data_IF_124285934264
#
_entry.id   IF_124285934264
#
_cell.length_a   1.000
_cell.length_b   1.000
_cell.length_c   1.000
_cell.angle_alpha   90.00
_cell.angle_beta   90.00
_cell.angle_gamma   90.00
#
_symmetry.space_group_name_H-M   'P 1'
#
loop_
_entity.id
_entity.type
_entity.pdbx_description
1 polymer ?
#
# COMPACT_ATOMS: atom_id res chain seq x y z
N UNK A 1 -12.18 -73.65 44.94
CA UNK A 1 -11.27 -72.90 45.06
C UNK A 1 -10.74 -72.68 43.94
N UNK A 2 -11.20 -71.84 42.64
CA UNK A 2 -10.60 -71.33 41.18
C UNK A 2 -9.88 -69.98 41.13
N UNK A 3 -9.08 -70.50 40.41
CA UNK A 3 -7.91 -69.00 40.80
C UNK A 3 -8.34 -68.62 38.82
N UNK A 4 -8.80 -67.42 39.16
CA UNK A 4 -9.00 -66.60 37.38
C UNK A 4 -7.42 -66.63 36.86
N UNK A 5 -7.48 -66.74 35.44
CA UNK A 5 -6.26 -65.96 35.21
C UNK A 5 -5.71 -64.55 34.92
N UNK A 6 -4.87 -63.94 35.18
CA UNK A 6 -4.44 -62.68 35.00
C UNK A 6 -5.02 -62.35 33.44
N UNK A 7 -5.37 -61.12 33.21
CA UNK A 7 -5.65 -60.89 31.72
C UNK A 7 -4.37 -59.95 31.59
N UNK A 8 -3.44 -59.89 30.09
CA UNK A 8 -2.09 -59.53 30.19
C UNK A 8 -2.88 -58.27 29.04
N UNK A 9 -2.51 -56.55 29.68
CA UNK A 9 -3.07 -55.46 29.26
C UNK A 9 -1.94 -55.06 28.52
N UNK A 10 -1.00 -55.48 28.44
CA UNK A 10 0.45 -55.32 27.88
C UNK A 10 0.82 -55.00 26.64
N UNK A 11 -0.20 -55.53 25.65
CA UNK A 11 0.28 -55.73 24.05
C UNK A 11 0.32 -54.37 23.56
N UNK A 12 -1.13 -53.65 24.04
CA UNK A 12 -1.87 -52.43 23.02
C UNK A 12 -1.60 -50.99 23.43
N UNK A 13 0.05 -51.29 23.84
CA UNK A 13 0.53 -49.76 24.49
C UNK A 13 1.65 -49.76 23.67
N UNK A 14 2.55 -50.67 23.19
CA UNK A 14 3.67 -50.57 22.26
C UNK A 14 2.86 -50.44 20.99
N UNK A 15 1.64 -50.76 20.15
CA UNK A 15 1.40 -50.35 18.75
C UNK A 15 1.13 -49.00 18.66
N UNK A 16 0.70 -48.29 19.61
CA UNK A 16 0.63 -46.47 19.78
C UNK A 16 1.94 -45.95 20.18
N UNK A 17 2.90 -46.46 20.08
CA UNK A 17 4.00 -45.77 20.31
C UNK A 17 5.03 -45.31 19.41
N UNK A 18 4.00 -46.42 18.19
CA UNK A 18 5.41 -46.63 16.94
C UNK A 18 4.48 -45.59 15.71
N UNK A 19 3.65 -45.00 16.16
CA UNK A 19 2.94 -43.92 15.00
C UNK A 19 3.10 -42.13 15.25
N UNK A 20 3.39 -42.01 16.21
CA UNK A 20 4.15 -40.53 16.45
C UNK A 20 5.37 -40.50 16.34
N UNK A 21 5.88 -41.05 15.31
CA UNK A 21 7.14 -40.83 14.74
C UNK A 21 7.32 -40.16 13.49
N UNK A 22 6.40 -39.22 13.12
CA UNK A 22 6.47 -38.62 11.49
C UNK A 22 5.82 -37.38 11.54
N UNK A 23 5.23 -37.01 12.66
CA UNK A 23 4.13 -35.58 12.94
C UNK A 23 5.62 -34.61 13.38
N UNK A 24 5.83 -33.17 12.64
CA UNK A 24 6.50 -32.32 12.75
C UNK A 24 5.90 -31.52 13.89
N UNK A 25 7.03 -31.76 14.92
CA UNK A 25 6.82 -31.67 16.48
C UNK A 25 6.47 -29.83 16.22
N UNK A 26 5.70 -29.30 16.27
CA UNK A 26 4.83 -28.49 16.93
C UNK A 26 5.42 -28.22 17.96
N UNK A 27 5.91 -27.54 18.72
CA UNK A 27 6.35 -27.29 19.84
C UNK A 27 4.97 -26.40 20.31
N UNK A 28 3.82 -27.14 21.45
CA UNK A 28 3.02 -26.43 21.83
C UNK A 28 3.50 -25.73 23.08
N UNK A 29 3.93 -24.46 22.89
CA UNK A 29 4.55 -23.80 23.74
C UNK A 29 3.16 -23.69 24.52
N UNK A 30 3.07 -24.16 26.08
CA UNK A 30 1.90 -23.64 27.01
C UNK A 30 1.73 -22.34 27.03
N UNK A 31 0.98 -21.66 26.76
CA UNK A 31 0.96 -19.72 26.72
C UNK A 31 0.15 -19.55 27.86
N UNK A 32 -0.59 -20.84 28.53
CA UNK A 32 -1.16 -20.95 30.03
C UNK A 32 -0.54 -20.21 30.99
N UNK A 33 0.76 -20.82 30.96
CA UNK A 33 1.78 -20.20 32.48
C UNK A 33 3.05 -19.01 32.62
N UNK A 34 3.09 -18.66 32.77
CA UNK A 34 3.92 -17.24 33.06
C UNK A 34 3.40 -15.94 32.53
N UNK A 35 4.07 -14.59 32.57
CA UNK A 35 3.81 -13.43 32.44
C UNK A 35 2.94 -13.28 30.87
N UNK A 36 1.35 -12.83 31.06
CA UNK A 36 0.42 -12.95 29.55
C UNK A 36 1.32 -11.77 28.30
N UNK A 37 1.72 -10.25 29.37
CA UNK A 37 2.44 -9.57 28.45
C UNK A 37 3.65 -10.08 27.65
N UNK A 38 4.87 -11.34 28.15
CA UNK A 38 5.70 -11.96 27.63
C UNK A 38 5.47 -12.52 26.64
N UNK A 39 4.47 -13.98 26.74
CA UNK A 39 3.47 -14.65 25.72
C UNK A 39 3.09 -13.76 24.69
N UNK A 40 2.61 -12.47 25.11
CA UNK A 40 2.05 -11.85 23.62
C UNK A 40 3.14 -11.20 23.02
N UNK A 41 4.00 -10.38 23.70
CA UNK A 41 5.03 -9.95 23.23
C UNK A 41 5.91 -11.43 22.24
N UNK A 42 6.61 -12.23 22.39
CA UNK A 42 7.36 -13.64 22.09
C UNK A 42 6.59 -14.45 21.16
N UNK A 43 5.27 -14.23 21.27
CA UNK A 43 4.53 -14.85 19.98
C UNK A 43 4.11 -13.96 18.56
N UNK A 44 3.96 -12.64 19.15
CA UNK A 44 3.34 -11.40 18.29
C UNK A 44 4.25 -11.04 17.09
N UNK A 45 5.72 -10.94 18.30
CA UNK A 45 7.00 -9.99 17.81
C UNK A 45 7.06 -10.78 15.87
N UNK A 46 7.19 -12.11 16.31
CA UNK A 46 7.44 -12.65 14.68
C UNK A 46 6.91 -11.72 13.65
N UNK A 47 5.37 -11.93 13.95
CA UNK A 47 4.66 -11.63 12.84
C UNK A 47 4.63 -10.37 12.30
N UNK A 48 4.62 -9.52 13.91
CA UNK A 48 4.77 -7.83 13.41
C UNK A 48 5.73 -7.71 12.38
N UNK A 49 6.95 -8.41 12.77
CA UNK A 49 8.10 -8.44 12.11
C UNK A 49 8.15 -8.69 10.90
N UNK A 50 7.60 -9.89 10.00
CA UNK A 50 6.95 -10.42 9.00
C UNK A 50 5.96 -9.35 8.51
N UNK A 51 5.12 -9.14 8.62
CA UNK A 51 4.00 -7.92 8.56
C UNK A 51 4.88 -6.77 8.46
N UNK A 52 5.38 -6.07 8.86
CA UNK A 52 6.28 -4.74 8.95
C UNK A 52 7.13 -5.17 7.35
N UNK A 53 7.73 -6.13 6.99
CA UNK A 53 9.06 -5.83 6.43
C UNK A 53 8.52 -6.85 5.02
N UNK A 54 6.96 -7.27 4.52
CA UNK A 54 6.39 -7.87 3.49
C UNK A 54 5.21 -5.74 3.51
N UNK A 55 4.93 -5.35 4.47
CA UNK A 55 4.65 -4.04 4.12
C UNK A 55 5.66 -3.16 3.76
N UNK A 56 6.60 -3.15 3.92
CA UNK A 56 7.65 -2.15 3.34
C UNK A 56 8.25 -2.85 1.84
N UNK A 57 8.32 -3.67 1.83
CA UNK A 57 8.18 -4.75 0.58
C UNK A 57 7.52 -4.38 -0.62
N UNK A 58 5.83 -4.17 -0.08
CA UNK A 58 4.73 -3.66 -0.76
C UNK A 58 4.86 -2.23 -1.42
N UNK A 59 5.17 -2.00 -0.41
CA UNK A 59 4.97 -0.21 -0.38
C UNK A 59 6.39 0.30 -1.41
N UNK A 60 7.59 -0.57 -1.48
CA UNK A 60 8.56 -0.15 -2.78
C UNK A 60 8.09 -0.59 -3.81
N UNK A 61 7.49 -1.85 -3.95
CA UNK A 61 6.86 -1.59 -5.33
C UNK A 61 5.97 -0.57 -6.15
N UNK A 62 4.82 -0.47 -5.06
CA UNK A 62 3.65 0.42 -5.64
C UNK A 62 4.25 1.96 -5.70
N UNK A 63 5.34 2.35 -4.85
CA UNK A 63 5.66 3.75 -4.77
C UNK A 63 7.43 3.67 -5.72
N UNK A 64 7.74 2.63 -6.26
CA UNK A 64 8.56 3.09 -7.42
C UNK A 64 8.07 3.39 -8.31
N UNK A 65 7.02 3.35 -9.57
CA UNK A 65 6.80 3.62 -10.42
C UNK A 65 6.32 5.19 -10.21
N UNK A 66 5.15 5.83 -8.98
CA UNK A 66 5.34 7.09 -9.47
C UNK A 66 6.40 7.96 -8.74
N UNK A 67 7.17 7.17 -8.02
CA UNK A 67 8.35 8.25 -7.63
C UNK A 67 9.68 7.84 -8.95
N UNK A 68 9.50 7.62 -9.66
CA UNK A 68 10.79 7.34 -10.98
C UNK A 68 9.52 8.64 -11.75
N UNK A 69 8.21 8.61 -11.98
CA UNK A 69 7.87 9.72 -12.65
C UNK A 69 8.24 11.14 -12.08
N UNK A 70 7.92 11.08 -10.58
CA UNK A 70 9.00 12.31 -10.32
C UNK A 70 10.24 12.29 -10.55
N UNK A 71 10.92 11.68 -10.27
CA UNK A 71 12.21 12.13 -10.63
C UNK A 71 12.79 12.50 -12.20
N UNK A 72 11.84 11.77 -12.96
CA UNK A 72 11.99 11.86 -14.68
C UNK A 72 11.67 13.15 -15.10
N UNK A 73 10.50 13.76 -14.34
CA UNK A 73 9.68 14.57 -14.67
C UNK A 73 10.65 16.13 -14.46
N UNK A 74 11.13 16.02 -13.14
CA UNK A 74 11.92 16.97 -12.40
C UNK A 74 13.33 17.18 -13.03
N UNK A 75 13.94 16.06 -13.56
CA UNK A 75 15.06 15.96 -14.26
C UNK A 75 15.07 16.65 -16.01
N UNK A 76 14.03 15.84 -16.85
CA UNK A 76 14.10 16.43 -17.64
C UNK A 76 13.43 18.31 -18.10
N UNK A 77 12.36 18.21 -17.02
CA UNK A 77 12.01 19.07 -16.86
C UNK A 77 12.81 20.51 -16.38
N UNK A 78 14.02 20.27 -15.66
CA UNK A 78 14.59 21.49 -15.10
C UNK A 78 15.90 21.82 -16.41
N UNK A 79 15.94 20.85 -17.27
CA UNK A 79 17.12 20.61 -18.54
C UNK A 79 16.16 21.41 -19.49
N UNK A 80 14.95 21.08 -19.97
CA UNK A 80 14.06 21.81 -20.58
C UNK A 80 14.23 23.09 -20.31
N UNK A 81 13.68 23.52 -19.21
CA UNK A 81 13.73 25.15 -18.29
C UNK A 81 14.77 25.76 -18.46
N UNK A 82 16.17 24.97 -18.16
CA UNK A 82 17.66 25.48 -18.39
C UNK A 82 18.06 25.58 -19.83
N UNK A 83 17.28 25.16 -20.91
CA UNK A 83 17.24 25.45 -22.34
C UNK A 83 16.88 26.58 -22.70
N UNK A 84 15.38 27.10 -22.13
CA UNK A 84 14.42 28.33 -22.62
C UNK A 84 13.45 27.20 -23.30
N UNK A 85 13.25 26.12 -23.08
CA UNK A 85 12.19 25.18 -23.95
C UNK A 85 10.88 24.67 -23.08
N UNK A 86 10.43 25.72 -22.75
CA UNK A 86 8.76 25.65 -22.13
C UNK A 86 8.06 25.04 -22.42
N UNK A 87 7.69 24.59 -23.28
CA UNK A 87 6.67 24.12 -24.06
C UNK A 87 7.15 22.40 -24.37
N UNK A 88 8.66 22.55 -24.32
CA UNK A 88 8.75 20.82 -24.05
C UNK A 88 8.43 20.35 -22.59
N UNK A 89 8.47 21.57 -21.55
CA UNK A 89 8.27 20.57 -20.03
C UNK A 89 6.46 20.80 -19.98
N UNK A 90 5.76 21.42 -20.33
CA UNK A 90 4.55 21.00 -20.62
C UNK A 90 3.71 19.87 -21.25
N UNK A 91 4.86 19.41 -22.63
CA UNK A 91 4.95 18.06 -22.98
C UNK A 91 5.15 17.22 -22.40
N UNK A 92 6.62 16.95 -21.44
CA UNK A 92 6.78 16.03 -20.53
C UNK A 92 5.69 15.51 -19.54
N UNK A 93 5.33 17.17 -19.09
CA UNK A 93 4.42 16.50 -18.38
C UNK A 93 3.00 15.82 -18.42
N UNK A 94 2.96 16.29 -19.60
CA UNK A 94 1.43 15.65 -20.11
C UNK A 94 1.76 14.04 -20.23
N UNK A 95 3.02 13.49 -21.42
CA UNK A 95 3.32 12.41 -21.31
C UNK A 95 3.21 11.61 -20.03
N UNK A 96 4.13 12.01 -19.11
CA UNK A 96 4.15 11.93 -17.69
C UNK A 96 2.89 11.11 -17.01
N UNK A 97 2.16 11.92 -17.31
CA UNK A 97 0.32 11.87 -16.94
C UNK A 97 -0.27 10.37 -17.16
N UNK A 98 0.14 10.41 -18.63
CA UNK A 98 -0.51 9.35 -19.96
C UNK A 98 0.07 8.22 -19.04
N UNK A 99 1.48 8.30 -19.15
CA UNK A 99 1.67 6.84 -18.81
C UNK A 99 1.57 6.73 -17.65
N UNK A 100 1.49 7.06 -16.38
CA UNK A 100 1.33 7.12 -15.01
C UNK A 100 -0.29 6.75 -14.45
N UNK A 101 -0.71 7.43 -15.27
CA UNK A 101 -2.72 7.00 -15.36
C UNK A 101 -2.49 5.55 -16.17
N UNK A 102 -1.68 5.83 -17.30
CA UNK A 102 -1.90 4.02 -18.05
C UNK A 102 -1.58 2.80 -17.45
N UNK A 103 -0.50 3.12 -16.91
CA UNK A 103 0.05 2.03 -15.76
C UNK A 103 -0.85 1.72 -14.14
N UNK A 104 -1.47 3.06 -13.88
CA UNK A 104 -2.33 2.65 -13.06
C UNK A 104 -3.65 2.41 -13.29
N UNK A 105 -4.51 2.36 -13.96
CA UNK A 105 -5.21 1.39 -14.39
C UNK A 105 -5.08 0.30 -14.95
N UNK A 106 -3.95 -0.35 -16.21
CA UNK A 106 -4.17 -1.65 -15.83
C UNK A 106 -3.35 -2.11 -14.95
N UNK A 107 -2.69 -1.46 -13.89
CA UNK A 107 -2.48 -2.30 -12.13
C UNK A 107 -3.91 -2.33 -11.76
N UNK A 108 -4.90 -1.34 -11.45
CA UNK A 108 -6.12 -1.31 -11.14
C UNK A 108 -6.94 -2.76 -11.83
N UNK A 109 -7.18 -2.41 -13.11
CA UNK A 109 -7.77 -4.17 -13.62
C UNK A 109 -6.93 -5.46 -13.27
N UNK A 110 -6.16 -5.02 -13.27
CA UNK A 110 -4.79 -6.73 -12.87
C UNK A 110 -5.45 -6.80 -11.34
N UNK A 111 -5.94 -6.23 -10.44
CA UNK A 111 -5.48 -6.23 -8.73
C UNK A 111 -7.06 -6.91 -8.78
N UNK A 112 -8.30 -6.48 -9.44
CA UNK A 112 -9.57 -6.64 -9.30
C UNK A 112 -9.68 -8.12 -9.15
N UNK A 113 -8.65 -9.22 -10.50
CA UNK A 113 -8.77 -10.42 -11.04
C UNK A 113 -7.43 -11.11 -9.75
N UNK A 114 -6.50 -10.51 -9.55
CA UNK A 114 -5.64 -11.26 -8.91
C UNK A 114 -5.98 -10.83 -7.26
N UNK A 115 -6.64 -9.67 -6.72
CA UNK A 115 -6.23 -9.25 -5.54
C UNK A 115 -6.26 -10.52 -4.08
N UNK A 116 -7.49 -11.55 -4.54
CA UNK A 116 -7.25 -12.75 -3.50
C UNK A 116 -6.10 -13.18 -3.49
N UNK A 117 -5.53 -13.87 -5.10
CA UNK A 117 -4.53 -14.29 -5.15
C UNK A 117 -3.39 -14.00 -4.53
N UNK A 118 -3.51 -12.70 -3.94
CA UNK A 118 -1.74 -11.59 -3.77
C UNK A 118 -2.20 -11.79 -2.18
N UNK A 119 -3.35 -12.04 -1.46
CA UNK A 119 -3.53 -12.14 0.25
C UNK A 119 -3.11 -13.78 0.70
N UNK A 120 -3.79 -14.75 -0.03
CA UNK A 120 -3.73 -16.33 -0.13
C UNK A 120 -2.50 -16.98 0.99
N UNK A 121 -1.04 -16.29 -0.09
CA UNK A 121 0.01 -16.74 0.70
C UNK A 121 0.28 -16.20 1.95
N UNK A 122 -0.64 -15.46 2.36
CA UNK A 122 -0.49 -14.92 4.12
C UNK A 122 -1.02 -15.19 5.01
N UNK A 123 -2.25 -15.71 4.72
CA UNK A 123 -2.97 -16.36 5.75
C UNK A 123 -4.00 -17.56 4.88
N UNK A 124 -4.79 -18.77 5.83
CA UNK A 124 -5.22 -19.19 5.59
C UNK A 124 -6.94 -19.43 5.55
N UNK A 125 -6.90 -18.30 6.10
CA UNK A 125 -8.78 -17.92 6.86
C UNK A 125 -9.22 -16.81 5.82
N UNK A 126 -9.73 -17.84 5.36
CA UNK A 126 -11.00 -17.54 3.89
C UNK A 126 -11.52 -15.77 4.56
N UNK A 127 -12.16 -15.64 5.53
CA UNK A 127 -12.53 -14.71 5.73
C UNK A 127 -11.35 -13.36 5.81
N UNK A 128 -10.08 -13.57 6.56
CA UNK A 128 -9.29 -12.27 5.88
C UNK A 128 -8.41 -12.51 4.41
N UNK A 129 -8.73 -13.52 4.03
CA UNK A 129 -8.18 -13.35 2.23
C UNK A 129 -9.27 -12.53 1.73
N UNK A 130 -10.52 -12.74 2.09
CA UNK A 130 -12.00 -12.15 1.60
C UNK A 130 -11.48 -10.09 2.08
N UNK A 131 -11.49 -9.94 2.94
CA UNK A 131 -11.72 -8.50 3.77
C UNK A 131 -10.39 -7.74 3.28
N UNK A 132 -9.05 -8.73 2.91
CA UNK A 132 -7.99 -8.34 2.42
C UNK A 132 -8.31 -7.94 0.75
N UNK A 133 -8.65 -9.08 0.36
CA UNK A 133 -8.63 -8.66 -1.18
C UNK A 133 -10.08 -7.58 -1.52
N UNK A 134 -10.73 -7.15 -0.50
CA UNK A 134 -11.44 -6.08 -0.55
C UNK A 134 -10.76 -4.78 -0.67
N UNK A 135 -9.98 -4.88 0.61
CA UNK A 135 -8.97 -3.76 0.85
C UNK A 135 -8.15 -3.26 -0.50
N UNK A 136 -7.82 -4.76 -1.14
CA UNK A 136 -6.49 -3.94 -2.05
C UNK A 136 -7.56 -3.95 -3.20
N UNK A 137 -8.70 -4.41 -3.59
CA UNK A 137 -9.39 -3.44 -4.53
C UNK A 137 -9.70 -2.53 -4.48
N UNK A 138 -10.12 -2.06 -3.15
CA UNK A 138 -10.47 -0.51 -3.01
C UNK A 138 -9.26 0.45 -3.35
N UNK A 139 -7.57 0.16 -2.76
CA UNK A 139 -6.55 0.63 -2.39
C UNK A 139 -6.14 0.76 -3.70
N UNK A 140 -6.22 0.00 -4.94
CA UNK A 140 -5.30 0.69 -6.07
C UNK A 140 -5.75 1.57 -6.66
N UNK A 141 -7.02 1.78 -6.81
CA UNK A 141 -7.32 2.88 -7.31
C UNK A 141 -6.36 4.62 -6.79
N UNK A 142 -5.89 4.86 -5.58
CA UNK A 142 -4.89 5.14 -5.69
C UNK A 142 -3.81 5.36 -6.47
N UNK A 143 -3.24 4.31 -6.76
CA UNK A 143 -2.47 4.15 -7.62
C UNK A 143 -2.60 5.25 -9.21
N UNK A 144 -3.94 5.26 -9.75
CA UNK A 144 -4.39 5.82 -10.84
C UNK A 144 -3.62 7.38 -10.41
N UNK A 145 -4.28 7.79 -8.86
CA UNK A 145 -3.77 9.47 -9.21
C UNK A 145 -2.98 9.52 -8.60
N UNK A 146 -1.77 9.07 -7.64
CA UNK A 146 -0.70 8.68 -7.73
C UNK A 146 0.25 9.13 -8.57
N UNK A 147 0.14 8.74 -9.67
CA UNK A 147 0.65 9.04 -11.01
C UNK A 147 0.31 10.56 -11.48
N UNK A 148 -0.85 10.85 -11.35
CA UNK A 148 -0.82 12.30 -11.36
C UNK A 148 -0.05 13.27 -10.76
N UNK A 149 -0.16 13.06 -9.43
CA UNK A 149 0.15 13.56 -8.62
C UNK A 149 2.18 14.09 -8.29
N UNK A 150 2.54 12.68 -8.68
CA UNK A 150 3.69 12.45 -8.43
C UNK A 150 4.43 12.99 -9.79
N UNK A 151 3.73 13.32 -11.11
CA UNK A 151 3.71 13.88 -11.97
C UNK A 151 4.39 15.91 -12.11
N UNK A 152 2.89 16.24 -11.41
CA UNK A 152 2.79 17.19 -10.97
C UNK A 152 3.92 18.11 -9.86
N UNK A 153 4.33 16.76 -9.13
CA UNK A 153 5.69 17.58 -8.17
C UNK A 153 7.26 17.16 -8.92
N UNK A 154 6.73 16.35 -9.90
CA UNK A 154 8.19 16.36 -10.31
C UNK A 154 7.94 17.79 -11.37
N UNK A 155 6.94 18.03 -11.97
CA UNK A 155 7.06 19.32 -12.38
C UNK A 155 7.28 20.82 -11.82
N UNK A 156 6.59 20.86 -10.75
CA UNK A 156 6.95 21.96 -9.85
C UNK A 156 8.10 22.18 -9.22
N UNK A 157 8.71 20.90 -8.80
CA UNK A 157 10.38 20.52 -8.51
C UNK A 157 11.18 21.15 -10.27
N UNK A 158 10.72 20.88 -11.33
CA UNK A 158 11.87 21.09 -12.01
C UNK A 158 11.49 22.84 -11.99
N UNK A 159 10.42 23.46 -12.00
CA UNK A 159 10.45 24.78 -11.38
C UNK A 159 11.01 25.60 -10.56
N UNK A 160 11.63 24.77 -9.71
CA UNK A 160 12.16 25.18 -8.49
C UNK A 160 11.69 25.48 -7.40
N UNK A 161 9.91 24.92 -7.26
CA UNK A 161 8.97 25.53 -6.54
C UNK A 161 8.46 24.19 -5.76
N UNK A 162 9.29 23.75 -5.19
CA UNK A 162 9.27 22.42 -4.30
C UNK A 162 8.46 22.63 -3.01
N UNK A 163 8.11 23.78 -2.70
CA UNK A 163 7.24 24.00 -1.51
C UNK A 163 6.03 23.80 -2.05
N UNK A 164 5.33 23.99 -3.28
CA UNK A 164 4.57 23.74 -4.05
C UNK A 164 3.94 22.02 -3.98
N UNK A 165 4.88 21.35 -4.19
CA UNK A 165 4.85 19.58 -4.26
C UNK A 165 4.70 19.30 -2.75
N UNK A 166 5.21 20.23 -1.66
CA UNK A 166 5.02 19.96 -0.48
C UNK A 166 3.84 20.22 0.26
N UNK A 167 3.35 21.17 -0.28
CA UNK A 167 2.00 21.74 0.29
C UNK A 167 0.40 20.93 0.00
N UNK A 168 0.67 20.88 -1.68
CA UNK A 168 -0.54 20.00 -2.11
C UNK A 168 -0.32 18.05 -1.53
N UNK A 169 0.71 17.78 -1.18
CA UNK A 169 0.78 16.69 -0.18
C UNK A 169 0.54 16.58 1.27
N UNK A 170 1.22 17.41 1.86
CA UNK A 170 0.69 17.75 3.59
C UNK A 170 -0.59 17.86 3.04
N UNK A 171 -1.66 18.56 2.75
CA UNK A 171 -2.65 19.21 2.58
C UNK A 171 -3.82 18.03 2.31
N UNK A 172 -3.33 16.88 1.15
CA UNK A 172 -3.74 16.23 1.00
C UNK A 172 -3.99 14.76 1.96
N UNK A 173 -2.90 15.20 3.12
CA UNK A 173 -2.60 13.96 4.02
C UNK A 173 -3.51 14.25 5.19
N UNK A 174 -3.29 15.90 5.45
CA UNK A 174 -3.90 16.05 6.97
C UNK A 174 -5.24 16.45 6.28
N UNK A 175 -5.90 16.96 5.30
CA UNK A 175 -7.43 16.90 5.62
C UNK A 175 -8.31 15.85 4.89
N UNK A 176 -7.85 14.60 3.76
CA UNK A 176 -8.44 13.64 3.48
C UNK A 176 -8.23 12.34 4.20
N UNK A 177 -6.82 12.42 3.93
CA UNK A 177 -6.72 10.84 4.14
C UNK A 177 -6.43 10.65 6.08
N UNK A 178 -5.73 11.30 6.49
CA UNK A 178 -6.03 11.34 8.00
C UNK A 178 -7.49 11.18 9.04
N UNK A 179 -8.71 12.24 8.36
CA UNK A 179 -9.72 12.10 9.02
C UNK A 179 -10.48 11.36 7.94
N UNK A 180 -10.82 11.28 6.82
CA UNK A 180 -11.24 9.67 5.80
C UNK A 180 -10.72 8.33 6.28
N UNK A 181 -9.65 8.23 7.15
CA UNK A 181 -9.45 6.61 7.60
C UNK A 181 -9.80 6.87 9.11
N UNK A 182 -9.73 7.85 9.72
CA UNK A 182 -10.33 8.14 10.86
C UNK A 182 -12.05 8.10 10.81
N UNK A 183 -12.50 8.16 9.57
CA UNK A 183 -13.84 8.45 9.73
C UNK A 183 -14.45 7.07 9.35
N UNK A 184 -13.58 6.63 8.26
CA UNK A 184 -13.91 4.94 7.70
C UNK A 184 -14.23 3.73 9.03
N UNK A 185 -12.65 3.71 9.80
CA UNK A 185 -12.77 3.50 10.98
C UNK A 185 -13.89 3.33 12.08
N UNK A 186 -14.44 4.62 12.34
CA UNK A 186 -15.48 5.06 13.07
C UNK A 186 -16.83 4.55 12.56
N UNK A 187 -17.38 4.73 11.03
CA UNK A 187 -18.70 4.04 10.73
C UNK A 187 -18.62 2.85 10.16
N UNK A 188 -17.72 2.38 9.79
CA UNK A 188 -17.35 1.37 8.80
C UNK A 188 -16.58 0.05 8.74
N UNK A 189 -16.67 -0.19 10.74
CA UNK A 189 -15.83 -1.42 11.40
C UNK A 189 -15.87 -2.80 10.78
N UNK A 190 -16.98 -2.75 10.21
CA UNK A 190 -17.47 -3.97 9.53
C UNK A 190 -16.54 -4.36 8.35
N UNK A 191 -15.94 -3.02 7.79
CA UNK A 191 -15.62 -3.52 5.93
C UNK A 191 -14.30 -2.48 6.05
N UNK A 192 -13.33 -2.84 5.34
CA UNK A 192 -12.16 -2.60 4.77
C UNK A 192 -12.54 -1.60 3.54
N UNK A 193 -13.06 -2.01 2.45
CA UNK A 193 -13.37 -1.16 1.69
C UNK A 193 -13.28 0.16 1.58
N UNK A 194 -13.74 1.07 2.51
CA UNK A 194 -13.66 2.41 2.72
C UNK A 194 -12.57 3.07 3.52
N UNK A 195 -11.54 2.35 4.09
CA UNK A 195 -10.29 2.46 4.54
C UNK A 195 -9.25 2.65 3.39
N UNK A 196 -9.62 1.59 2.36
CA UNK A 196 -8.68 1.44 1.08
C UNK A 196 -9.22 2.53 0.45
N UNK A 197 -10.08 3.17 0.20
CA UNK A 197 -10.70 4.60 -0.32
C UNK A 197 -10.12 5.48 -0.18
N UNK A 198 -9.76 5.86 0.97
CA UNK A 198 -9.89 7.15 2.01
C UNK A 198 -8.30 7.67 0.90
N UNK A 199 -7.19 6.48 1.40
CA UNK A 199 -6.19 7.39 0.23
C UNK A 199 -6.02 7.50 -1.25
N UNK A 200 -7.26 7.13 -2.02
CA UNK A 200 -7.65 7.49 -3.37
C UNK A 200 -8.82 8.94 -3.17
N UNK A 201 -9.27 9.10 -2.48
CA UNK A 201 -9.74 10.19 -2.19
C UNK A 201 -8.95 11.07 -1.73
N UNK A 202 -7.40 10.76 -1.01
CA UNK A 202 -6.92 11.94 -0.86
C UNK A 202 -5.97 12.28 -2.23
N UNK A 203 -5.25 11.55 -3.13
CA UNK A 203 -4.65 11.60 -4.24
C UNK A 203 -5.75 12.38 -5.10
N UNK A 204 -6.91 11.85 -5.31
CA UNK A 204 -7.91 12.56 -6.22
C UNK A 204 -7.83 14.41 -5.56
N UNK A 205 -8.02 14.34 -4.66
CA UNK A 205 -8.16 15.81 -4.15
C UNK A 205 -6.30 16.74 -4.01
N UNK A 206 -5.46 15.64 -4.23
CA UNK A 206 -4.18 16.16 -4.26
C UNK A 206 -4.01 16.50 -5.54
N UNK A 207 -4.23 15.72 -6.67
CA UNK A 207 -4.65 15.88 -7.93
C UNK A 207 -4.92 17.46 -8.87
N UNK A 208 -6.09 17.69 -7.86
CA UNK A 208 -7.46 18.66 -8.02
C UNK A 208 -6.05 20.00 -7.58
N UNK A 209 -6.02 20.00 -6.43
CA UNK A 209 -5.09 20.96 -6.27
C UNK A 209 -3.67 21.39 -6.87
N UNK A 210 -3.52 20.20 -7.23
CA UNK A 210 -2.12 20.33 -8.31
C UNK A 210 -2.48 21.26 -9.44
N UNK A 211 -3.59 20.93 -10.05
CA UNK A 211 -4.13 21.55 -11.10
C UNK A 211 -4.47 22.88 -11.51
N UNK A 212 -4.83 23.22 -10.18
CA UNK A 212 -4.87 24.36 -9.81
C UNK A 212 -3.88 25.23 -9.38
N UNK A 213 -2.77 24.91 -9.26
CA UNK A 213 -1.75 25.60 -8.61
C UNK A 213 -1.12 25.20 -9.92
N UNK A 214 -1.17 24.46 -10.98
CA UNK A 214 -0.39 24.38 -12.23
C UNK A 214 -1.25 25.53 -12.95
N UNK A 215 -2.06 25.63 -13.32
CA UNK A 215 -2.94 26.74 -13.71
C UNK A 215 -2.59 28.49 -13.37
N UNK A 216 -2.15 28.28 -12.00
CA UNK A 216 -2.43 29.42 -11.47
C UNK A 216 -0.27 29.72 -11.86
N UNK A 217 0.55 29.32 -11.28
CA UNK A 217 1.47 29.47 -12.20
C UNK A 217 1.93 29.52 -13.51
N UNK A 218 0.65 29.04 -14.69
CA UNK A 218 0.70 29.60 -16.10
C UNK A 218 0.21 30.72 -15.80
N UNK A 219 -0.64 30.73 -15.16
CA UNK A 219 -1.25 32.70 -15.21
C UNK A 219 0.02 33.73 -14.86
N UNK A 220 1.24 33.21 -13.89
CA UNK A 220 2.33 34.09 -13.60
C UNK A 220 3.18 34.39 -14.73
N UNK A 221 3.38 33.30 -15.12
CA UNK A 221 4.37 33.29 -16.39
C UNK A 221 4.18 33.55 -17.57
N UNK A 222 2.83 33.69 -17.72
CA UNK A 222 2.46 34.65 -19.44
C UNK A 222 3.37 35.72 -19.58
N UNK A 223 3.83 36.02 -20.75
CA UNK A 223 4.70 36.84 -20.79
C UNK A 223 3.61 38.14 -21.01
N UNK A 224 3.44 38.95 -20.49
CA UNK A 224 2.76 40.55 -20.61
C UNK A 224 4.02 40.47 -22.27
N UNK A 225 2.97 40.32 -23.49
CA UNK A 225 2.76 40.67 -24.63
C UNK A 225 3.24 42.77 -24.41
N UNK A 226 4.67 42.18 -24.76
CA UNK A 226 5.08 43.92 -24.91
C UNK A 226 4.07 44.25 -26.09
N UNK A 227 4.00 45.16 -25.46
CA UNK A 227 2.94 46.15 -26.93
C UNK A 227 4.21 47.26 -27.40
N UNK A 228 4.86 47.26 -28.30
CA UNK A 228 5.46 48.11 -28.91
C UNK A 228 5.37 47.79 -30.05
#
# INVERSE_FOLDING_TARGET
MERKPACSSDANSDARRGERAGGTEYMEKDLTSGSVLKNIFTFSLPYLLSYFLQTLYGMADLFLVPSSMLSTVSALGAQNIGAGKYDRTDDILRYAIAIGVGFGAVMALLMQFIAPSMVRPFTSDEAVVLAGAAYIRSYIFDCLFAGIQFSFSGYFCAWGRSGLSFLHNTLSILLVRVPGAWLACRFFPQTLVPMGLAPACGSLFSSIVCVLLYRWMKSQNKPTGNKD
#
